data_IF_118666677250
#
_entry.id   IF_118666677250
#
_cell.length_a   1.000
_cell.length_b   1.000
_cell.length_c   1.000
_cell.angle_alpha   90.00
_cell.angle_beta   90.00
_cell.angle_gamma   90.00
#
_symmetry.space_group_name_H-M   'P 1'
#
loop_
_entity.id
_entity.type
_entity.pdbx_description
1 polymer ?
#
# COMPACT_ATOMS: atom_id res chain seq x y z
N UNK A 1 -25.30 15.58 -1.39
CA UNK A 1 -24.08 16.10 -0.70
C UNK A 1 -23.13 16.25 -1.69
N UNK A 2 -22.43 17.70 -2.06
CA UNK A 2 -21.72 17.92 -3.52
C UNK A 2 -20.28 16.98 -2.80
N UNK A 3 -19.90 16.05 -3.43
CA UNK A 3 -18.57 15.38 -3.56
C UNK A 3 -17.62 15.85 -4.43
N UNK A 4 -17.56 17.01 -4.60
CA UNK A 4 -16.26 17.80 -5.99
C UNK A 4 -15.53 18.93 -5.03
N UNK A 5 -14.61 18.82 -5.20
CA UNK A 5 -13.90 19.83 -4.45
C UNK A 5 -12.58 20.41 -5.60
N UNK A 6 -12.89 21.75 -5.73
CA UNK A 6 -11.66 22.52 -6.49
C UNK A 6 -10.29 22.85 -5.60
N UNK A 7 -9.14 21.70 -6.69
CA UNK A 7 -8.21 21.85 -5.81
C UNK A 7 -7.05 22.15 -7.05
N UNK A 8 -6.33 23.29 -6.98
CA UNK A 8 -5.39 23.35 -8.28
C UNK A 8 -6.16 24.01 -9.17
N UNK A 9 -7.41 24.74 -9.41
CA UNK A 9 -8.15 25.30 -10.11
C UNK A 9 -9.11 24.12 -10.79
N UNK A 10 -8.81 22.67 -10.60
CA UNK A 10 -9.30 21.31 -10.94
C UNK A 10 -10.36 20.89 -9.87
N UNK A 11 -11.91 20.75 -11.01
CA UNK A 11 -12.87 19.94 -10.30
C UNK A 11 -12.74 18.71 -9.97
N UNK A 12 -12.76 18.18 -8.74
CA UNK A 12 -11.78 16.49 -8.14
C UNK A 12 -13.05 15.93 -7.40
N UNK A 13 -13.35 14.81 -7.78
CA UNK A 13 -14.58 14.09 -7.41
C UNK A 13 -13.60 13.61 -6.22
N UNK A 14 -14.15 13.79 -4.90
CA UNK A 14 -14.04 13.35 -3.30
C UNK A 14 -14.84 11.73 -3.48
N UNK A 15 -15.46 11.30 -3.81
CA UNK A 15 -16.10 10.17 -3.65
C UNK A 15 -15.86 8.68 -4.85
N UNK A 16 -14.43 8.98 -4.98
CA UNK A 16 -14.39 8.28 -6.11
C UNK A 16 -13.89 6.94 -5.73
N UNK A 17 -14.25 5.87 -6.30
CA UNK A 17 -14.12 4.89 -6.32
C UNK A 17 -12.98 3.51 -6.60
N UNK A 18 -12.47 2.62 -5.84
CA UNK A 18 -11.39 1.91 -6.69
C UNK A 18 -11.54 1.98 -7.84
N UNK A 19 -12.84 1.20 -8.38
CA UNK A 19 -13.32 0.74 -9.80
C UNK A 19 -12.95 2.10 -10.46
N UNK A 20 -13.26 3.28 -10.64
CA UNK A 20 -12.71 4.57 -11.25
C UNK A 20 -11.52 4.88 -11.21
N UNK A 21 -10.44 4.81 -10.74
CA UNK A 21 -8.91 4.64 -11.12
C UNK A 21 -8.46 4.10 -12.06
N UNK A 22 -7.97 5.14 -12.50
CA UNK A 22 -7.19 4.38 -13.92
C UNK A 22 -5.83 3.38 -13.75
N UNK A 23 -5.65 2.04 -14.52
CA UNK A 23 -5.19 0.88 -14.23
C UNK A 23 -3.62 1.61 -13.75
N UNK A 24 -2.52 2.40 -14.46
CA UNK A 24 -1.72 3.20 -13.62
C UNK A 24 -1.52 3.49 -12.81
N UNK A 25 -2.98 4.15 -11.85
CA UNK A 25 -3.18 4.70 -10.42
C UNK A 25 -3.40 3.55 -9.59
N UNK A 26 -3.67 2.32 -9.94
CA UNK A 26 -4.13 1.51 -9.10
C UNK A 26 -2.81 0.85 -8.90
N UNK A 27 -1.95 0.50 -10.48
CA UNK A 27 -0.50 -0.05 -10.12
C UNK A 27 0.36 0.72 -9.42
N UNK A 28 0.50 2.26 -9.13
CA UNK A 28 1.30 2.92 -8.60
C UNK A 28 0.72 3.21 -6.67
N UNK A 29 -0.56 2.81 -6.33
CA UNK A 29 -1.08 2.91 -5.28
C UNK A 29 -0.68 1.25 -4.58
N UNK A 30 -0.71 0.33 -5.41
CA UNK A 30 -0.35 -1.49 -5.08
C UNK A 30 1.62 -0.94 -5.13
N UNK A 31 1.85 -0.52 -5.18
CA UNK A 31 3.58 -0.50 -5.46
C UNK A 31 3.80 0.31 -4.11
N UNK A 32 3.24 1.57 -3.70
CA UNK A 32 3.14 2.36 -3.14
C UNK A 32 2.86 1.57 -1.44
N UNK A 33 2.02 0.80 -1.34
CA UNK A 33 1.35 -0.21 -0.29
C UNK A 33 2.68 -1.21 0.15
N UNK A 34 2.72 -2.17 -1.45
CA UNK A 34 3.80 -3.05 -0.87
C UNK A 34 5.01 -2.57 -0.63
N UNK A 35 5.69 -1.44 -1.03
CA UNK A 35 6.40 -0.64 -0.41
C UNK A 35 6.49 -0.56 0.82
N UNK A 36 5.65 -0.05 1.55
CA UNK A 36 5.39 0.75 3.03
C UNK A 36 5.38 -0.65 3.65
N UNK A 37 4.51 -1.33 3.07
CA UNK A 37 4.32 -2.49 4.03
C UNK A 37 5.68 -3.36 4.27
N UNK A 38 6.87 -3.80 3.08
CA UNK A 38 7.51 -4.82 2.94
C UNK A 38 8.83 -3.57 3.94
N UNK A 39 8.72 -2.29 4.07
CA UNK A 39 9.41 -1.74 4.70
C UNK A 39 9.91 -1.53 6.12
N UNK A 40 8.07 -1.35 6.79
CA UNK A 40 7.85 -1.82 8.07
C UNK A 40 8.33 -3.54 8.24
N UNK A 41 7.69 -4.56 7.46
CA UNK A 41 8.12 -6.14 8.18
C UNK A 41 9.75 -5.97 8.12
N UNK A 42 10.79 -5.77 7.37
CA UNK A 42 11.72 -5.20 7.17
C UNK A 42 12.50 -5.09 8.65
N UNK A 43 12.12 -3.91 8.89
CA UNK A 43 12.74 -2.90 10.19
C UNK A 43 12.05 -3.70 11.28
N UNK A 44 10.81 -4.22 11.61
CA UNK A 44 10.13 -4.81 12.65
C UNK A 44 10.61 -5.97 12.47
N UNK A 45 10.55 -6.91 11.82
CA UNK A 45 10.71 -8.30 11.77
C UNK A 45 9.81 -8.81 12.37
N UNK A 46 8.46 -8.60 12.61
CA UNK A 46 7.02 -8.87 12.87
C UNK A 46 5.67 -8.51 11.67
N UNK A 47 4.59 -9.16 12.02
CA UNK A 47 3.46 -8.30 10.81
C UNK A 47 2.71 -7.21 11.47
N UNK A 48 2.92 -6.16 11.25
CA UNK A 48 2.07 -4.81 11.55
C UNK A 48 0.65 -4.95 12.36
N UNK A 49 0.52 -4.43 13.41
CA UNK A 49 -0.81 -3.94 14.07
C UNK A 49 -2.21 -3.44 13.73
N UNK A 50 -2.92 -3.66 14.12
CA UNK A 50 -4.25 -3.08 13.36
C UNK A 50 -3.88 -1.09 13.40
N UNK A 51 -3.68 -0.45 14.29
CA UNK A 51 -2.80 0.96 14.10
C UNK A 51 -2.01 1.05 13.29
N UNK A 52 -0.85 0.21 13.02
CA UNK A 52 -0.11 0.46 11.89
C UNK A 52 -0.23 0.11 11.08
N UNK A 53 -1.24 -0.69 10.59
CA UNK A 53 -1.73 -0.88 9.35
C UNK A 53 -2.52 0.43 8.60
N UNK A 54 -2.86 1.47 10.15
CA UNK A 54 -3.17 2.50 9.41
C UNK A 54 -2.67 3.68 8.89
N UNK A 55 -1.27 3.43 10.19
CA UNK A 55 -0.10 4.27 9.76
C UNK A 55 0.64 4.05 8.45
N UNK A 56 0.79 2.50 7.73
CA UNK A 56 1.06 1.99 6.34
C UNK A 56 0.45 3.03 5.31
N UNK A 57 -0.77 3.25 5.47
CA UNK A 57 -2.34 3.61 4.77
C UNK A 57 -2.18 4.77 4.68
N UNK A 58 -1.91 5.59 5.90
CA UNK A 58 -2.05 7.26 6.08
C UNK A 58 -0.41 7.66 5.37
N UNK A 59 0.43 7.06 5.07
CA UNK A 59 1.85 7.67 4.37
C UNK A 59 1.89 6.92 2.68
N UNK A 60 0.73 6.19 2.31
CA UNK A 60 0.25 5.73 1.34
C UNK A 60 -0.58 7.29 0.81
N UNK A 61 -1.63 7.38 1.45
CA UNK A 61 -2.91 8.72 1.22
C UNK A 61 -1.84 10.05 0.82
N UNK A 62 -0.95 10.35 1.01
CA UNK A 62 -0.17 10.93 1.71
C UNK A 62 0.66 11.63 -0.16
N UNK A 63 1.23 10.28 -0.84
CA UNK A 63 2.39 9.86 -2.10
C UNK A 63 0.58 9.99 -2.96
N UNK A 64 -0.20 10.02 -2.47
CA UNK A 64 -1.63 9.93 -3.34
C UNK A 64 -2.46 11.08 -3.69
N UNK A 65 -2.03 11.68 -2.25
CA UNK A 65 -2.56 13.16 -2.57
C UNK A 65 -1.48 14.16 -3.33
N UNK A 66 -0.36 13.82 -3.34
CA UNK A 66 0.83 14.61 -4.02
C UNK A 66 0.51 14.43 -5.63
N UNK A 67 0.49 12.79 -5.90
CA UNK A 67 -0.02 12.64 -7.53
C UNK A 67 -1.44 13.10 -7.79
N UNK A 68 -2.20 13.71 -7.07
CA UNK A 68 -3.58 14.36 -6.95
C UNK A 68 -4.44 13.26 -7.59
N UNK A 69 -3.89 12.05 -6.65
CA UNK A 69 -5.28 10.89 -6.87
C UNK A 69 -5.84 10.84 -5.79
N UNK A 70 -7.14 11.18 -5.98
CA UNK A 70 -8.07 11.00 -4.68
C UNK A 70 -9.58 9.99 -4.47
N UNK A 71 -9.50 8.96 -3.91
CA UNK A 71 -10.38 8.24 -3.94
C UNK A 71 -10.56 8.20 -1.86
N UNK A 72 -11.51 7.68 -1.91
CA UNK A 72 -11.74 7.23 -0.40
C UNK A 72 -11.18 6.26 0.15
N UNK A 73 -10.48 6.46 1.20
CA UNK A 73 -9.84 5.88 2.38
C UNK A 73 -10.28 4.62 2.81
N UNK A 74 -11.45 4.31 2.83
CA UNK A 74 -12.12 2.79 3.01
C UNK A 74 -12.04 1.84 1.83
N UNK A 75 -11.78 2.41 0.26
CA UNK A 75 -11.45 1.82 -0.59
C UNK A 75 -10.06 1.18 -0.85
N UNK A 76 -9.31 2.23 -0.76
CA UNK A 76 -7.16 1.56 -0.29
C UNK A 76 -7.52 0.61 0.76
N UNK A 77 -8.05 0.80 1.91
CA UNK A 77 -7.47 0.51 3.26
C UNK A 77 -8.68 -1.29 2.49
N UNK A 78 -9.64 -1.47 2.44
CA UNK A 78 -10.35 -2.42 1.47
C UNK A 78 -9.36 -3.50 0.71
N UNK A 79 -8.99 -2.26 -0.34
CA UNK A 79 -7.58 -3.12 -1.61
C UNK A 79 -6.44 -3.94 -0.74
N UNK A 80 -6.06 -2.58 0.14
CA UNK A 80 -4.77 -3.26 0.78
C UNK A 80 -4.77 -4.35 1.83
N UNK A 81 -6.05 -4.45 2.61
CA UNK A 81 -6.14 -5.66 3.69
C UNK A 81 -6.61 -7.35 2.37
N UNK A 82 -6.66 -7.12 1.75
CA UNK A 82 -6.89 -8.65 0.45
C UNK A 82 -5.71 -8.43 -0.07
N UNK A 83 -4.78 -7.42 0.25
CA UNK A 83 -2.97 -8.18 -0.61
C UNK A 83 -2.31 -8.21 0.39
N UNK A 84 -2.19 -7.51 1.68
CA UNK A 84 -1.37 -8.06 2.22
C UNK A 84 -1.09 -9.83 2.89
N UNK A 85 -2.27 -10.51 2.59
CA UNK A 85 -1.83 -11.52 3.07
C UNK A 85 -1.11 -12.59 1.46
N UNK A 86 -1.31 -12.12 0.49
CA UNK A 86 -0.75 -12.57 -0.74
C UNK A 86 1.00 -12.19 -0.62
N UNK A 87 1.19 -10.80 -0.18
CA UNK A 87 2.39 -10.12 -0.07
C UNK A 87 3.19 -10.70 1.00
N UNK A 88 3.07 -10.79 2.36
CA UNK A 88 3.44 -11.56 3.36
C UNK A 88 4.16 -12.90 2.99
N UNK A 89 3.15 -14.00 2.65
CA UNK A 89 3.57 -15.17 2.02
C UNK A 89 4.94 -14.78 0.77
N UNK A 90 4.68 -14.17 -0.17
CA UNK A 90 6.25 -13.81 -1.23
C UNK A 90 6.97 -13.54 -0.33
N UNK A 91 7.09 -12.52 0.91
CA UNK A 91 8.29 -11.47 1.65
C UNK A 91 8.77 -12.86 2.67
N UNK A 92 7.86 -13.53 3.01
CA UNK A 92 8.24 -14.72 3.97
C UNK A 92 9.02 -15.87 3.63
N UNK A 93 8.56 -16.30 2.08
CA UNK A 93 9.59 -17.43 1.37
C UNK A 93 10.72 -17.01 1.01
N UNK A 94 10.83 -15.45 0.42
CA UNK A 94 12.23 -14.62 -0.01
C UNK A 94 12.78 -14.53 1.65
N UNK A 95 12.80 -14.56 2.90
CA UNK A 95 13.73 -14.77 3.64
C UNK A 95 13.92 -15.95 3.91
N UNK A 96 13.25 -17.34 3.83
CA UNK A 96 13.48 -19.02 3.72
C UNK A 96 14.36 -18.93 2.71
N UNK A 97 14.09 -18.55 1.82
CA UNK A 97 15.84 -18.48 0.78
C UNK A 97 16.57 -18.28 1.17
N UNK A 98 16.99 -16.87 1.50
CA UNK A 98 17.96 -16.03 1.88
C UNK A 98 18.90 -16.65 3.24
N UNK A 99 17.94 -17.08 4.14
CA UNK A 99 18.45 -18.23 4.89
C UNK A 99 18.86 -19.53 4.36
N UNK A 100 18.45 -20.30 3.73
CA UNK A 100 18.86 -21.44 3.46
C UNK A 100 20.28 -21.25 2.42
N UNK A 101 20.22 -20.36 1.69
CA UNK A 101 21.26 -19.82 1.00
C UNK A 101 22.70 -19.28 1.39
N UNK A 102 22.48 -18.64 2.73
CA UNK A 102 23.64 -18.17 3.46
C UNK A 102 23.95 -19.63 4.54
N UNK A 103 23.39 -20.86 4.52
CA UNK A 103 23.86 -21.80 5.67
C UNK A 103 24.70 -22.17 4.08
N UNK A 104 24.16 -22.66 3.11
CA UNK A 104 25.20 -23.54 2.34
C UNK A 104 26.15 -22.71 1.52
N UNK A 105 26.74 -21.62 1.59
CA UNK A 105 27.93 -21.07 1.25
C UNK A 105 29.06 -21.11 2.51
N UNK A 106 28.63 -21.59 3.45
CA UNK A 106 29.88 -21.47 5.04
C UNK A 106 30.28 -22.89 4.96
N UNK A 107 30.12 -23.78 3.84
CA UNK A 107 30.43 -25.19 4.66
C UNK A 107 31.38 -25.65 3.18
#
# INVERSE_FOLDING_TARGET
MKNHKKVNGKILQTNKKWSHLKRKQKEHISNWLRREYTQFLKTHHRKPRKYEHDEILHEVMIQMQEREIWILYGEVKRYYLSKIGKWFRKIESEWESHISNSEKQQV
#
